data_IF_500795329181
#
_entry.id   IF_500795329181
#
_cell.length_a   1.000
_cell.length_b   1.000
_cell.length_c   1.000
_cell.angle_alpha   90.00
_cell.angle_beta   90.00
_cell.angle_gamma   90.00
#
_symmetry.space_group_name_H-M   'P 1'
#
loop_
_entity.id
_entity.type
_entity.pdbx_description
1 polymer ?
#
# COMPACT_ATOMS: atom_id res chain seq x y z
N UNK A 1 23.10 22.03 -9.32
CA UNK A 1 23.71 20.95 -8.46
C UNK A 1 21.87 20.68 -7.97
N UNK A 2 21.46 20.00 -7.93
CA UNK A 2 20.31 19.68 -7.60
C UNK A 2 20.04 19.54 -6.13
N UNK A 3 18.49 20.79 -5.36
CA UNK A 3 18.46 20.94 -4.13
C UNK A 3 17.96 19.73 -3.51
N UNK A 4 18.31 19.32 -2.06
CA UNK A 4 17.39 18.16 -1.17
C UNK A 4 16.51 18.74 -1.44
N UNK A 5 15.43 19.22 -1.46
CA UNK A 5 14.33 19.25 -1.36
C UNK A 5 13.75 19.17 -3.15
N UNK A 6 14.54 19.44 -4.01
CA UNK A 6 14.29 18.68 -5.83
C UNK A 6 14.08 17.17 -5.83
N UNK A 7 15.51 16.65 -4.85
CA UNK A 7 15.29 15.51 -5.02
C UNK A 7 14.60 14.58 -4.08
N UNK A 8 14.00 15.32 -3.07
CA UNK A 8 13.34 14.57 -2.23
C UNK A 8 11.50 14.63 -2.81
N UNK A 9 11.32 15.92 -3.54
CA UNK A 9 10.10 16.09 -4.84
C UNK A 9 10.15 14.84 -6.27
N UNK A 10 11.40 14.36 -6.71
CA UNK A 10 11.54 13.50 -7.59
C UNK A 10 11.65 12.17 -7.32
N UNK A 11 12.14 11.86 -5.67
CA UNK A 11 11.71 10.44 -5.28
C UNK A 11 10.34 10.08 -5.20
N UNK A 12 9.70 11.77 -4.79
CA UNK A 12 8.16 11.33 -4.44
C UNK A 12 7.36 11.13 -5.45
N UNK A 13 7.71 11.57 -7.06
CA UNK A 13 6.71 11.20 -8.17
C UNK A 13 7.37 10.23 -8.54
N UNK A 14 8.33 9.40 -8.64
CA UNK A 14 8.76 7.89 -8.99
C UNK A 14 8.41 6.83 -8.04
N UNK A 15 7.96 7.30 -6.60
CA UNK A 15 6.80 6.17 -6.08
C UNK A 15 5.93 6.57 -6.54
N UNK A 16 4.96 7.77 -6.36
CA UNK A 16 4.15 8.28 -7.19
C UNK A 16 3.63 6.81 -8.44
N UNK A 17 4.50 7.07 -9.51
CA UNK A 17 4.68 6.37 -10.89
C UNK A 17 4.47 4.67 -10.57
N UNK A 18 6.02 4.06 -9.61
CA UNK A 18 5.43 3.14 -9.13
C UNK A 18 4.23 2.28 -8.53
N UNK A 19 3.77 3.04 -8.06
CA UNK A 19 1.96 2.74 -6.99
C UNK A 19 1.08 2.58 -8.19
N UNK A 20 1.41 3.72 -9.06
CA UNK A 20 0.00 3.79 -10.56
C UNK A 20 0.17 2.33 -11.14
N UNK A 21 1.71 1.74 -11.46
CA UNK A 21 2.04 0.43 -12.04
C UNK A 21 2.04 -1.05 -10.54
N UNK A 22 1.05 -0.96 -9.82
CA UNK A 22 1.31 -1.84 -9.36
C UNK A 22 2.29 -2.25 -8.12
N UNK A 23 3.50 -2.15 -8.61
CA UNK A 23 4.97 -2.10 -8.15
C UNK A 23 5.59 -1.64 -7.20
N UNK A 24 4.74 -2.04 -6.22
CA UNK A 24 5.11 -2.09 -4.23
C UNK A 24 6.35 -2.23 -3.74
N UNK A 25 6.98 -3.06 -4.47
CA UNK A 25 8.01 -3.44 -3.96
C UNK A 25 9.24 -2.49 -4.17
N UNK A 26 9.12 -1.85 -5.68
CA UNK A 26 10.10 -0.92 -5.94
C UNK A 26 9.83 0.33 -5.47
N UNK A 27 8.43 0.66 -5.03
CA UNK A 27 7.98 2.00 -4.33
C UNK A 27 8.43 2.02 -3.07
N UNK A 28 8.47 0.85 -2.52
CA UNK A 28 9.17 0.74 -1.50
C UNK A 28 10.32 1.02 -1.08
N UNK A 29 11.78 0.13 -2.29
CA UNK A 29 12.92 0.95 -2.31
C UNK A 29 13.20 2.47 -2.29
N UNK A 30 12.40 2.66 -3.71
CA UNK A 30 12.36 4.57 -3.42
C UNK A 30 11.72 4.98 -2.24
N UNK A 31 11.24 5.01 -1.85
CA UNK A 31 11.02 5.30 -0.15
C UNK A 31 11.88 5.30 0.69
N UNK A 32 12.52 4.28 0.99
CA UNK A 32 14.26 4.33 1.91
C UNK A 32 14.68 5.15 1.51
N UNK A 33 15.27 5.52 -0.34
CA UNK A 33 16.21 5.96 -0.37
C UNK A 33 15.71 7.48 0.44
N UNK A 34 14.31 7.96 0.10
CA UNK A 34 14.07 9.68 0.24
C UNK A 34 13.45 9.19 1.88
N UNK A 35 13.96 8.40 2.53
CA UNK A 35 13.89 8.38 4.14
C UNK A 35 15.65 8.90 4.32
N UNK A 36 16.23 8.47 3.90
CA UNK A 36 17.78 8.46 4.09
C UNK A 36 17.83 10.19 3.81
N UNK A 37 17.19 10.92 2.99
CA UNK A 37 17.28 12.29 2.74
C UNK A 37 16.95 13.22 4.34
N UNK A 38 15.81 12.41 4.92
CA UNK A 38 15.00 13.03 6.09
C UNK A 38 15.93 12.63 7.17
N UNK A 39 16.15 11.49 7.49
CA UNK A 39 17.79 11.30 8.09
C UNK A 39 18.55 11.96 8.27
N UNK A 40 19.21 12.51 7.05
CA UNK A 40 20.68 13.22 6.83
C UNK A 40 20.12 14.55 7.38
N UNK A 41 18.73 15.57 6.61
CA UNK A 41 18.20 16.63 7.34
C UNK A 41 18.44 16.74 8.95
N UNK A 42 17.59 15.81 9.50
CA UNK A 42 17.98 15.80 11.04
C UNK A 42 19.16 15.88 11.78
N UNK A 43 20.70 15.10 10.90
CA UNK A 43 21.90 15.21 11.44
C UNK A 43 22.30 16.36 11.01
N UNK A 44 22.05 16.92 10.37
CA UNK A 44 22.44 18.18 9.77
C UNK A 44 21.74 19.37 10.15
N UNK A 45 21.17 19.40 11.33
CA UNK A 45 20.15 20.66 11.78
C UNK A 45 19.06 20.98 10.44
N UNK A 46 19.27 20.80 9.72
CA UNK A 46 18.74 21.53 8.33
C UNK A 46 17.10 21.70 7.85
N UNK A 47 16.35 20.46 9.26
CA UNK A 47 15.19 19.96 8.66
C UNK A 47 13.92 21.12 9.00
N UNK A 48 14.38 22.41 9.85
CA UNK A 48 13.44 23.71 9.52
C UNK A 48 13.51 24.37 8.45
N UNK A 49 14.40 24.79 7.89
CA UNK A 49 15.04 25.52 6.65
C UNK A 49 13.96 24.28 5.32
N UNK A 50 13.99 23.01 5.49
CA UNK A 50 13.40 21.80 4.72
C UNK A 50 11.96 21.89 4.60
N UNK A 51 11.52 22.07 5.68
CA UNK A 51 10.00 22.01 6.01
C UNK A 51 9.42 23.54 5.46
N UNK A 52 10.39 24.41 5.99
CA UNK A 52 9.60 25.64 5.30
C UNK A 52 9.90 25.74 3.53
N UNK A 53 10.76 24.97 3.06
CA UNK A 53 10.59 24.83 1.53
C UNK A 53 9.72 23.79 1.00
N UNK A 54 9.18 23.00 1.63
CA UNK A 54 8.63 21.45 1.39
C UNK A 54 7.17 22.09 1.61
N UNK A 55 6.54 23.40 2.31
CA UNK A 55 5.53 23.96 2.67
C UNK A 55 5.80 25.14 1.39
N UNK A 56 6.84 25.70 1.47
CA UNK A 56 6.18 26.86 0.49
C UNK A 56 6.60 26.43 -1.43
N UNK A 57 6.77 25.04 -1.76
CA UNK A 57 6.74 24.33 -2.78
C UNK A 57 5.73 23.18 -3.29
N UNK A 58 4.96 23.65 -1.71
CA UNK A 58 3.35 22.25 -1.95
C UNK A 58 4.24 21.03 -2.24
N UNK A 59 5.28 20.65 -1.33
CA UNK A 59 5.65 19.49 -2.02
C UNK A 59 4.86 18.21 -1.13
N UNK A 60 4.41 18.86 -0.37
CA UNK A 60 3.31 18.19 0.99
C UNK A 60 2.03 17.54 -0.23
N UNK A 61 2.05 18.19 -1.07
CA UNK A 61 0.80 17.13 -2.02
C UNK A 61 0.89 15.97 -2.97
N UNK A 62 2.35 15.71 -2.39
CA UNK A 62 2.95 14.53 -3.43
C UNK A 62 2.26 13.23 -2.28
N UNK A 63 2.78 13.98 -1.10
CA UNK A 63 2.57 12.84 -0.20
C UNK A 63 1.69 12.38 0.40
N UNK A 64 0.43 13.76 0.59
CA UNK A 64 -0.83 13.05 0.34
C UNK A 64 -1.01 12.10 -0.44
N UNK A 65 -0.94 12.24 -2.12
CA UNK A 65 -1.05 11.66 -3.48
C UNK A 65 -0.52 10.03 -2.75
N UNK A 66 1.06 9.71 -2.38
CA UNK A 66 1.22 8.60 -1.88
C UNK A 66 0.09 7.76 -0.67
N UNK A 67 -0.17 8.85 -0.08
CA UNK A 67 -1.07 7.95 1.29
C UNK A 67 -2.57 7.73 0.13
N UNK A 68 -2.76 8.19 -0.49
CA UNK A 68 -4.41 7.88 -0.92
C UNK A 68 -4.19 6.67 -1.86
N UNK A 69 -3.37 6.67 -2.94
CA UNK A 69 -2.63 5.58 -3.15
C UNK A 69 -3.15 4.33 -2.60
N UNK A 70 -2.15 4.08 -1.93
CA UNK A 70 -2.23 3.37 -0.56
C UNK A 70 -2.74 2.65 -0.04
N UNK A 71 -4.02 3.79 0.72
CA UNK A 71 -5.57 3.46 1.36
C UNK A 71 -6.46 3.12 0.27
N UNK A 72 -6.25 3.60 -1.30
CA UNK A 72 -6.85 2.72 -1.85
C UNK A 72 -6.72 1.43 -2.30
N UNK A 73 -5.17 1.06 -2.22
CA UNK A 73 -5.32 -0.58 -2.89
C UNK A 73 -5.21 -0.93 -1.07
N UNK A 74 -4.96 -1.02 -0.10
CA UNK A 74 -5.28 -1.23 0.84
C UNK A 74 -6.84 -1.70 1.29
N UNK A 75 -7.50 -0.96 0.96
CA UNK A 75 -9.27 -0.89 0.74
C UNK A 75 -9.37 -2.10 0.16
N UNK A 76 -9.03 -2.47 -1.31
CA UNK A 76 -8.76 -3.27 -2.67
C UNK A 76 -8.43 -4.42 -2.03
N UNK A 77 -7.56 -4.57 -1.06
CA UNK A 77 -6.94 -5.50 -0.57
C UNK A 77 -7.90 -6.40 0.36
N UNK A 78 -7.71 -5.69 1.60
CA UNK A 78 -9.36 -5.94 2.59
C UNK A 78 -10.49 -6.71 2.34
N UNK A 79 -10.78 -5.82 0.57
CA UNK A 79 -12.28 -6.28 -0.17
C UNK A 79 -11.97 -7.79 -0.57
N UNK A 80 -11.18 -7.95 -0.93
CA UNK A 80 -10.77 -9.20 -1.76
C UNK A 80 -10.42 -10.46 -0.37
N UNK A 81 -9.56 -10.44 0.51
CA UNK A 81 -9.53 -11.09 1.72
C UNK A 81 -10.91 -11.49 2.31
N UNK A 82 -11.84 -10.85 2.62
CA UNK A 82 -13.38 -10.75 2.87
C UNK A 82 -13.85 -11.65 1.74
N UNK A 83 -13.75 -11.44 1.16
CA UNK A 83 -14.70 -12.37 -0.52
C UNK A 83 -14.09 -13.72 -0.79
N UNK A 84 -12.80 -13.90 -0.22
CA UNK A 84 -12.02 -15.32 -0.30
C UNK A 84 -12.47 -16.05 0.97
N UNK A 85 -12.43 -15.35 2.00
CA UNK A 85 -13.10 -16.17 3.30
C UNK A 85 -14.53 -16.22 3.02
N UNK A 86 -15.45 -15.51 2.32
CA UNK A 86 -16.94 -15.78 1.88
C UNK A 86 -16.56 -17.10 1.45
N UNK A 87 -16.13 -16.97 -0.07
CA UNK A 87 -16.11 -18.21 -1.01
C UNK A 87 -15.31 -19.36 -0.40
N UNK A 88 -14.44 -19.63 0.45
CA UNK A 88 -14.01 -20.54 1.92
C UNK A 88 -15.52 -21.02 2.18
N UNK A 89 -15.88 -20.48 2.97
CA UNK A 89 -17.36 -20.59 4.11
C UNK A 89 -18.24 -21.07 2.77
N UNK A 90 -18.56 -20.61 1.72
CA UNK A 90 -19.84 -20.77 0.94
C UNK A 90 -19.16 -22.67 0.41
N UNK A 91 -18.07 -23.31 -0.23
CA UNK A 91 -17.26 -24.33 -0.30
C UNK A 91 -17.89 -24.73 0.70
N UNK A 92 -17.12 -24.63 1.65
CA UNK A 92 -17.62 -25.90 3.21
C UNK A 92 -19.01 -25.90 3.42
N UNK A 93 -19.48 -25.13 3.34
CA UNK A 93 -20.67 -25.81 3.41
C UNK A 93 -21.56 -26.33 2.40
N UNK A 94 -21.36 -26.20 1.28
CA UNK A 94 -21.47 -26.95 -0.03
C UNK A 94 -21.19 -28.69 0.30
N UNK A 95 -19.63 -28.47 0.83
CA UNK A 95 -19.28 -29.97 1.16
C UNK A 95 -19.94 -30.29 2.08
N UNK A 96 -20.37 -29.76 2.89
CA UNK A 96 -20.83 -30.36 3.92
C UNK A 96 -22.16 -30.99 3.82
N UNK A 97 -23.25 -30.07 3.08
CA UNK A 97 -24.14 -30.46 2.67
C UNK A 97 -24.29 -31.94 1.34
N UNK A 98 -23.05 -32.13 0.65
CA UNK A 98 -23.15 -33.07 -0.22
C UNK A 98 -22.73 -34.14 0.56
N UNK A 99 -22.01 -34.58 1.83
CA UNK A 99 -21.69 -35.31 2.78
C UNK A 99 -22.53 -35.40 3.87
N UNK A 100 -23.33 -34.67 3.99
CA UNK A 100 -24.38 -35.22 4.75
C UNK A 100 -26.37 -36.02 3.99
N UNK A 101 -26.19 -35.45 2.73
CA UNK A 101 -26.56 -36.02 1.72
C UNK A 101 -26.39 -37.44 1.26
N UNK A 102 -24.94 -37.94 1.31
CA UNK A 102 -24.40 -39.11 1.16
C UNK A 102 -25.08 -39.85 2.15
N UNK A 103 -24.82 -39.19 3.49
CA UNK A 103 -25.18 -40.07 4.94
C UNK A 103 -26.77 -40.44 4.92
N UNK A 104 -27.47 -39.59 4.49
CA UNK A 104 -28.97 -40.11 3.97
C UNK A 104 -29.57 -40.81 3.44
N UNK A 105 -28.60 -41.01 1.98
CA UNK A 105 -28.64 -42.02 1.43
C UNK A 105 -28.64 -43.53 1.98
N UNK A 106 -27.25 -43.64 2.65
CA UNK A 106 -26.99 -44.72 3.43
C UNK A 106 -27.74 -44.80 4.40
N UNK A 107 -28.69 -44.34 5.22
CA UNK A 107 -29.09 -44.68 6.36
C UNK A 107 -30.43 -45.91 6.08
N UNK A 108 -30.77 -46.27 4.34
CA UNK A 108 -31.85 -46.89 4.44
C UNK A 108 -31.04 -47.98 3.47
N UNK A 109 -30.44 -48.88 4.24
CA UNK A 109 -30.78 -50.88 4.23
C UNK A 109 -31.05 -51.30 6.02
#
# INVERSE_FOLDING_TARGET
METTIEKYRKLSLEIILMLSKDNYNEAYKILEDREVIITELGRNGKIKQFKDEYKKQAVYIFDDNIKEFIEVKMNQVKKEIKEYQVKQKGNFIYASLKKENLNLFSKKI
#
